data_IF_016608242929
#
_entry.id   IF_016608242929
#
_cell.length_a   1.000
_cell.length_b   1.000
_cell.length_c   1.000
_cell.angle_alpha   90.00
_cell.angle_beta   90.00
_cell.angle_gamma   90.00
#
_symmetry.space_group_name_H-M   'P 1'
#
loop_
_entity.id
_entity.type
_entity.pdbx_description
1 polymer ?
#
# COMPACT_ATOMS: atom_id res chain seq x y z
N UNK A 1 54.83 -16.31 19.38
CA UNK A 1 53.67 -16.96 19.98
C UNK A 1 52.83 -16.20 18.84
N UNK A 2 52.60 -16.26 17.75
CA UNK A 2 51.99 -15.13 16.88
C UNK A 2 49.60 -15.44 16.69
N UNK A 3 49.52 -14.69 17.46
CA UNK A 3 48.49 -15.17 17.23
C UNK A 3 47.44 -14.35 16.60
N UNK A 4 47.30 -15.32 15.44
CA UNK A 4 46.75 -14.68 13.80
C UNK A 4 45.42 -14.02 14.60
N UNK A 5 44.84 -13.01 14.86
CA UNK A 5 43.84 -12.90 14.93
C UNK A 5 42.87 -12.80 13.50
N UNK A 6 42.06 -13.86 13.07
CA UNK A 6 40.81 -13.70 12.02
C UNK A 6 40.27 -13.20 12.56
N UNK A 7 39.81 -11.43 11.42
CA UNK A 7 39.07 -10.57 11.84
C UNK A 7 37.16 -11.25 11.83
N UNK A 8 36.22 -11.11 12.54
CA UNK A 8 35.16 -11.60 12.90
C UNK A 8 34.12 -10.85 11.81
N UNK A 9 34.46 -10.35 10.50
CA UNK A 9 33.65 -10.05 9.57
C UNK A 9 33.26 -11.06 8.97
N UNK A 10 33.31 -12.84 8.87
CA UNK A 10 32.76 -13.28 8.65
C UNK A 10 31.18 -13.63 9.70
N UNK A 11 31.28 -13.05 10.42
CA UNK A 11 30.24 -13.90 11.73
C UNK A 11 28.94 -13.12 11.46
N UNK A 12 29.14 -11.28 11.18
CA UNK A 12 28.12 -10.35 10.71
C UNK A 12 27.70 -10.90 9.24
N UNK A 13 27.99 -11.14 8.18
CA UNK A 13 28.18 -11.23 6.93
C UNK A 13 26.77 -12.50 6.68
N UNK A 14 26.50 -13.47 7.74
CA UNK A 14 25.88 -14.94 7.54
C UNK A 14 24.69 -14.36 8.38
N UNK A 15 24.67 -13.40 9.17
CA UNK A 15 23.58 -12.75 10.32
C UNK A 15 22.94 -12.01 8.83
N UNK A 16 23.24 -11.12 8.30
CA UNK A 16 22.39 -10.19 7.67
C UNK A 16 22.31 -10.91 6.52
N UNK A 17 22.66 -12.12 5.84
CA UNK A 17 22.32 -12.36 4.56
C UNK A 17 21.15 -13.78 5.27
N UNK A 18 21.11 -14.01 5.95
CA UNK A 18 19.57 -14.52 6.78
C UNK A 18 18.57 -13.77 7.15
N UNK A 19 18.77 -12.62 7.79
CA UNK A 19 18.14 -11.74 8.02
C UNK A 19 17.15 -11.51 6.86
N UNK A 20 17.87 -10.83 5.73
CA UNK A 20 17.39 -10.70 4.70
C UNK A 20 16.78 -11.69 3.79
N UNK A 21 17.05 -12.50 3.94
CA UNK A 21 15.86 -13.85 3.58
C UNK A 21 14.71 -14.15 4.35
N UNK A 22 14.99 -13.81 5.13
CA UNK A 22 13.72 -13.81 6.55
C UNK A 22 12.72 -12.44 5.52
N UNK A 23 13.21 -11.39 5.73
CA UNK A 23 12.32 -9.89 5.48
C UNK A 23 11.75 -10.84 4.55
N UNK A 24 12.78 -11.05 2.91
CA UNK A 24 11.93 -11.17 1.65
C UNK A 24 10.90 -12.25 1.88
N UNK A 25 10.79 -13.10 2.38
CA UNK A 25 9.97 -13.97 2.56
C UNK A 25 8.77 -13.83 2.95
N UNK A 26 8.33 -12.74 4.23
CA UNK A 26 7.65 -11.87 5.08
C UNK A 26 6.54 -10.69 3.85
N UNK A 27 8.16 -9.91 3.74
CA UNK A 27 7.69 -9.06 2.35
C UNK A 27 6.45 -9.97 1.41
N UNK A 28 7.16 -10.53 0.68
CA UNK A 28 6.37 -11.35 -0.22
C UNK A 28 4.89 -12.27 0.41
N UNK A 29 4.43 -11.99 1.40
CA UNK A 29 3.27 -12.87 1.72
C UNK A 29 2.42 -11.47 1.93
N UNK A 30 3.12 -10.81 2.77
CA UNK A 30 2.57 -8.95 3.54
C UNK A 30 1.48 -8.72 2.23
N UNK A 31 1.79 -7.88 1.42
CA UNK A 31 0.26 -7.59 0.54
C UNK A 31 -0.56 -8.76 0.46
N UNK A 32 -0.86 -9.89 0.37
CA UNK A 32 -1.86 -10.65 0.61
C UNK A 32 -2.96 -11.01 1.90
N UNK A 33 -1.47 -10.67 2.85
CA UNK A 33 -1.95 -10.37 4.28
C UNK A 33 -2.40 -9.14 4.41
N UNK A 34 -2.08 -8.24 3.84
CA UNK A 34 -2.61 -6.63 4.17
C UNK A 34 -4.07 -6.31 3.69
N UNK A 35 -4.67 -7.14 2.72
CA UNK A 35 -5.23 -7.04 1.68
C UNK A 35 -6.79 -8.13 2.42
N UNK A 36 -6.27 -8.89 3.36
CA UNK A 36 -7.30 -10.58 3.97
C UNK A 36 -7.88 -9.99 5.34
N UNK A 37 -6.26 -9.34 6.21
CA UNK A 37 -6.70 -8.93 7.48
C UNK A 37 -7.68 -8.21 7.62
N UNK A 38 -7.48 -6.71 6.96
CA UNK A 38 -8.48 -6.00 7.58
C UNK A 38 -10.11 -6.54 6.87
N UNK A 39 -10.18 -7.43 6.03
CA UNK A 39 -11.78 -8.07 5.78
C UNK A 39 -12.27 -9.16 6.75
N UNK A 40 -11.22 -9.48 7.21
CA UNK A 40 -11.58 -10.81 8.43
C UNK A 40 -11.62 -9.76 9.73
N UNK A 41 -11.12 -8.81 10.11
CA UNK A 41 -11.27 -8.02 11.00
C UNK A 41 -12.94 -7.26 11.16
N UNK A 42 -12.88 -6.80 9.71
CA UNK A 42 -14.31 -6.92 9.57
C UNK A 42 -15.33 -7.72 10.29
N UNK A 43 -14.93 -9.01 9.63
CA UNK A 43 -16.41 -9.87 9.26
C UNK A 43 -16.50 -10.61 10.86
N UNK A 44 -15.39 -10.67 11.86
CA UNK A 44 -15.10 -11.05 12.84
C UNK A 44 -15.63 -10.23 14.09
N UNK A 45 -16.00 -9.03 13.85
CA UNK A 45 -16.24 -7.72 14.85
C UNK A 45 -17.81 -7.92 14.42
N UNK A 46 -18.65 -7.46 15.31
CA UNK A 46 -19.68 -6.70 15.24
C UNK A 46 -19.59 -5.33 14.86
N UNK A 47 -20.57 -5.09 13.91
CA UNK A 47 -20.50 -4.15 13.18
C UNK A 47 -20.74 -2.66 13.95
N UNK A 48 -21.55 -2.68 15.15
CA UNK A 48 -22.02 -1.37 15.77
C UNK A 48 -20.26 -1.47 16.74
N UNK A 49 -19.93 -2.31 17.37
CA UNK A 49 -18.47 -2.49 18.00
C UNK A 49 -17.17 -1.87 17.47
N UNK A 50 -17.33 -2.65 16.05
CA UNK A 50 -16.24 -1.99 14.57
C UNK A 50 -16.54 -0.59 14.51
N UNK A 51 -17.42 0.05 14.45
CA UNK A 51 -17.70 1.50 13.89
C UNK A 51 -17.35 2.39 15.23
N UNK A 52 -18.08 1.99 16.31
CA UNK A 52 -17.73 2.69 17.99
C UNK A 52 -15.72 2.64 18.45
N UNK A 53 -15.25 1.33 18.31
CA UNK A 53 -14.36 1.33 18.39
C UNK A 53 -13.22 1.86 17.72
N UNK A 54 -12.31 2.90 18.00
CA UNK A 54 -11.45 4.32 17.44
C UNK A 54 -10.15 2.75 17.78
N UNK A 55 -9.66 1.71 18.67
CA UNK A 55 -8.90 0.82 18.57
C UNK A 55 -8.93 -0.28 17.25
N UNK A 56 -9.94 -0.78 16.96
CA UNK A 56 -10.21 -1.87 16.30
C UNK A 56 -10.14 -0.94 14.72
N UNK A 57 -10.04 0.07 14.10
CA UNK A 57 -10.46 0.83 13.32
C UNK A 57 -8.91 1.02 13.04
N UNK A 58 -8.19 1.47 14.02
CA UNK A 58 -7.09 1.37 13.62
C UNK A 58 -5.97 0.19 13.71
N UNK A 59 -6.18 -0.44 14.59
CA UNK A 59 -5.61 -2.23 14.00
C UNK A 59 -5.84 -2.31 12.69
N UNK A 60 -7.15 -2.09 12.15
CA UNK A 60 -7.42 -2.71 10.79
C UNK A 60 -7.11 -1.80 9.41
N UNK A 61 -6.64 -0.67 10.03
CA UNK A 61 -6.11 0.10 8.57
C UNK A 61 -4.23 0.05 8.70
N UNK A 62 -3.81 -0.04 10.26
CA UNK A 62 -2.51 0.01 10.56
C UNK A 62 -1.93 -0.80 9.45
N UNK A 63 -2.26 -1.94 9.56
CA UNK A 63 -1.45 -3.32 8.06
C UNK A 63 -1.28 -2.63 7.05
N UNK A 64 -2.34 -2.31 6.06
CA UNK A 64 -2.22 -1.77 4.74
C UNK A 64 -1.31 -0.60 4.53
N UNK A 65 -1.84 0.21 5.56
CA UNK A 65 -1.33 1.42 4.79
C UNK A 65 0.39 1.80 5.45
N UNK A 66 1.02 1.28 6.71
CA UNK A 66 2.55 0.95 6.89
C UNK A 66 3.09 -0.50 5.49
N UNK A 67 2.12 -1.61 5.59
CA UNK A 67 2.84 -2.33 4.23
C UNK A 67 3.11 -1.01 3.00
N UNK A 68 2.31 -0.13 2.55
CA UNK A 68 2.36 0.95 1.72
C UNK A 68 3.22 1.98 1.97
N UNK A 69 3.79 1.82 3.06
CA UNK A 69 4.53 3.38 3.44
C UNK A 69 5.87 2.64 3.48
N UNK A 70 5.89 1.50 3.96
CA UNK A 70 7.33 0.68 3.97
C UNK A 70 7.95 0.40 2.72
N UNK A 71 6.76 -0.06 2.25
CA UNK A 71 7.09 -0.38 0.34
C UNK A 71 7.53 1.08 -0.49
N UNK A 72 6.89 2.17 -0.36
CA UNK A 72 7.32 3.28 -0.74
C UNK A 72 8.48 3.76 -0.32
N UNK A 73 8.85 3.75 1.00
CA UNK A 73 10.52 4.33 1.54
C UNK A 73 11.44 2.93 0.81
N UNK A 74 11.14 1.81 0.36
CA UNK A 74 12.09 1.13 0.02
C UNK A 74 12.13 1.35 -1.52
N UNK A 75 11.15 2.01 -1.79
CA UNK A 75 11.16 2.20 -3.47
C UNK A 75 11.96 3.29 -3.81
N UNK A 76 11.77 4.66 -2.61
CA UNK A 76 12.32 5.70 -2.20
C UNK A 76 14.41 5.56 -2.55
N UNK A 77 14.49 4.59 -1.80
CA UNK A 77 15.79 4.04 -1.59
C UNK A 77 16.44 3.73 -2.94
N UNK A 78 15.51 3.04 -3.36
CA UNK A 78 16.16 1.88 -4.86
C UNK A 78 16.19 2.90 -6.15
N UNK A 79 15.38 3.91 -5.59
CA UNK A 79 15.06 4.73 -7.25
C UNK A 79 15.82 6.09 -6.89
N UNK A 80 16.74 6.07 -8.17
CA UNK A 80 17.60 7.12 -8.60
C UNK A 80 17.13 8.28 -9.50
N UNK A 81 16.04 8.00 -9.33
CA UNK A 81 14.87 9.42 -10.11
C UNK A 81 14.54 10.22 -9.42
N UNK A 82 14.76 11.81 -9.35
CA UNK A 82 14.23 12.77 -8.27
C UNK A 82 12.82 12.87 -7.93
N UNK A 83 12.28 13.08 -9.36
CA UNK A 83 10.61 13.20 -9.74
C UNK A 83 10.13 11.96 -8.28
N UNK A 84 10.58 10.31 -8.88
CA UNK A 84 9.60 9.65 -8.63
C UNK A 84 9.93 9.20 -7.32
N UNK A 85 11.20 9.61 -6.49
CA UNK A 85 11.43 10.01 -5.17
C UNK A 85 10.69 10.90 -4.30
N UNK A 86 10.59 12.00 -5.15
CA UNK A 86 8.88 12.82 -4.57
C UNK A 86 7.93 12.06 -4.79
N UNK A 87 7.49 11.30 -5.77
CA UNK A 87 6.31 11.21 -5.71
C UNK A 87 6.35 9.29 -4.52
N UNK A 88 7.13 9.11 -4.61
CA UNK A 88 6.92 7.85 -3.18
C UNK A 88 7.00 8.43 -2.17
N UNK A 89 7.64 9.32 -1.69
CA UNK A 89 7.76 9.93 -0.32
C UNK A 89 6.24 10.83 0.02
N UNK A 90 6.04 11.16 -1.28
CA UNK A 90 4.20 12.05 -0.81
C UNK A 90 3.03 10.72 -0.86
N UNK A 91 3.29 9.02 -1.70
CA UNK A 91 2.75 8.04 -1.57
C UNK A 91 2.95 8.27 0.10
N UNK A 92 4.00 7.65 0.56
CA UNK A 92 4.73 7.23 2.47
C UNK A 92 4.15 8.30 3.15
N UNK A 93 4.19 9.47 2.98
CA UNK A 93 3.09 10.22 3.84
C UNK A 93 2.01 10.30 3.99
N UNK A 94 0.92 10.50 2.45
CA UNK A 94 -0.23 9.98 2.60
C UNK A 94 -0.70 8.61 3.30
N UNK A 95 -0.09 7.00 3.14
CA UNK A 95 -0.18 6.01 3.71
C UNK A 95 -0.10 6.65 5.64
N UNK A 96 0.57 7.16 5.87
CA UNK A 96 1.21 7.58 7.16
C UNK A 96 0.29 8.48 7.74
N UNK A 97 -0.09 9.61 7.11
CA UNK A 97 -1.36 10.46 7.62
C UNK A 97 -3.08 9.48 7.59
N UNK A 98 -3.10 8.86 6.46
CA UNK A 98 -4.21 7.86 6.32
C UNK A 98 -4.58 7.05 8.01
N UNK A 99 -2.95 6.74 8.06
CA UNK A 99 -3.40 5.18 9.64
C UNK A 99 -3.94 6.68 10.59
N UNK A 100 -3.82 7.39 11.04
CA UNK A 100 -3.94 8.76 11.77
C UNK A 100 -5.16 8.94 11.85
N UNK A 101 -5.13 9.76 10.70
CA UNK A 101 -6.80 10.58 10.18
C UNK A 101 -8.26 9.57 9.81
N UNK A 102 -8.21 8.99 9.38
CA UNK A 102 -8.71 7.45 8.82
C UNK A 102 -9.76 7.01 9.93
N UNK A 103 -9.26 6.53 11.32
CA UNK A 103 -10.21 5.86 12.24
C UNK A 103 -10.67 7.06 13.59
N UNK A 104 -9.95 8.36 12.94
CA UNK A 104 -10.48 9.15 13.38
C UNK A 104 -11.96 9.80 13.08
N UNK A 105 -12.10 9.82 11.82
CA UNK A 105 -13.61 9.76 11.13
C UNK A 105 -14.27 8.93 11.77
N UNK A 106 -15.69 9.65 12.14
CA UNK A 106 -16.80 8.46 12.53
C UNK A 106 -16.99 7.77 11.51
N UNK A 107 -17.06 6.62 11.41
CA UNK A 107 -17.24 5.90 10.17
C UNK A 107 -19.10 5.63 10.37
N UNK A 108 -20.02 6.16 9.25
CA UNK A 108 -21.35 6.22 9.38
C UNK A 108 -21.72 5.32 7.99
N UNK A 109 -22.42 4.69 7.99
CA UNK A 109 -23.53 3.44 7.48
C UNK A 109 -22.27 2.65 6.93
N UNK A 110 -22.20 2.76 5.57
CA UNK A 110 -20.86 1.77 4.98
C UNK A 110 -19.71 1.91 4.89
N UNK A 111 -19.23 3.21 5.56
CA UNK A 111 -18.00 3.71 5.48
C UNK A 111 -16.94 2.49 6.11
N UNK A 112 -17.58 2.15 7.10
CA UNK A 112 -16.88 0.59 7.90
C UNK A 112 -16.31 -0.12 7.12
N UNK A 113 -16.70 -0.44 5.65
CA UNK A 113 -16.91 -1.99 4.76
C UNK A 113 -16.04 -0.90 3.69
N UNK A 114 -16.37 0.21 3.53
CA UNK A 114 -15.37 0.94 2.52
C UNK A 114 -13.98 0.86 3.19
N UNK A 115 -14.22 1.35 4.02
CA UNK A 115 -12.56 2.08 4.73
C UNK A 115 -11.79 0.72 5.39
N UNK A 116 -12.21 -0.83 5.40
CA UNK A 116 -11.93 -1.77 5.85
C UNK A 116 -11.84 -2.84 4.61
N UNK A 117 -12.66 -3.04 3.37
CA UNK A 117 -12.51 -4.14 2.80
C UNK A 117 -11.95 -3.55 1.28
N UNK A 118 -12.68 -2.20 0.67
CA UNK A 118 -12.29 -2.14 -0.36
C UNK A 118 -11.31 -0.86 -0.45
N UNK A 119 -10.91 0.03 0.63
CA UNK A 119 -9.53 0.39 0.43
C UNK A 119 -8.35 -0.29 0.45
N UNK A 120 -7.76 -1.40 1.14
CA UNK A 120 -6.87 -2.03 1.10
C UNK A 120 -6.59 -2.63 0.12
N UNK A 121 -7.79 -2.94 -0.74
CA UNK A 121 -7.96 -3.81 -2.30
C UNK A 121 -7.84 -3.01 -3.02
N UNK A 122 -7.78 -1.32 -2.82
CA UNK A 122 -7.54 -0.79 -3.88
C UNK A 122 -5.57 0.06 -4.36
N UNK A 123 -5.61 -0.05 -2.43
CA UNK A 123 -4.18 0.68 -2.26
C UNK A 123 -3.02 -0.74 -2.31
N UNK A 124 -2.62 -1.52 -2.08
CA UNK A 124 -2.36 -2.48 -2.33
C UNK A 124 -1.52 -3.05 -3.31
N UNK A 125 -2.72 -3.45 -4.15
CA UNK A 125 -2.56 -3.72 -5.90
C UNK A 125 -1.13 -2.93 -6.56
N UNK A 126 -1.32 -1.66 -6.68
CA UNK A 126 -0.39 -0.98 -7.61
C UNK A 126 0.58 -0.53 -6.21
N UNK A 127 0.57 -0.19 -5.65
CA UNK A 127 2.30 -0.66 -4.59
C UNK A 127 2.74 -2.03 -4.57
N UNK A 128 2.32 -2.77 -5.00
CA UNK A 128 2.79 -4.44 -4.75
C UNK A 128 3.74 -4.62 -5.98
N UNK A 129 2.78 -3.85 -7.25
CA UNK A 129 3.02 -4.31 -8.80
C UNK A 129 4.34 -3.22 -8.95
N UNK A 130 4.23 -2.25 -8.43
CA UNK A 130 5.62 -1.38 -8.52
C UNK A 130 6.66 -1.72 -7.62
N UNK A 131 6.45 -2.88 -6.62
CA UNK A 131 7.51 -3.42 -5.94
C UNK A 131 8.43 -4.77 -6.61
N UNK A 132 7.29 -5.26 -7.37
CA UNK A 132 7.38 -6.69 -7.91
C UNK A 132 8.14 -6.61 -9.36
N UNK A 133 7.11 -5.86 -10.00
CA UNK A 133 7.20 -6.03 -11.44
C UNK A 133 8.06 -5.00 -12.22
N UNK A 134 8.54 -3.90 -11.45
CA UNK A 134 9.24 -2.56 -11.75
C UNK A 134 10.50 -2.76 -11.43
N UNK A 135 11.94 -2.87 -11.97
CA UNK A 135 12.69 -2.59 -11.89
C UNK A 135 13.11 -0.73 -11.77
N UNK A 136 13.02 -0.30 -11.02
CA UNK A 136 13.77 1.34 -10.80
C UNK A 136 14.99 1.49 -10.71
N UNK A 137 16.14 0.81 -11.18
CA UNK A 137 17.16 0.60 -11.34
C UNK A 137 17.65 1.58 -12.69
N UNK A 138 18.62 2.49 -12.70
CA UNK A 138 19.36 3.61 -13.23
C UNK A 138 19.90 2.77 -14.46
N UNK A 139 19.05 3.29 -16.20
CA UNK A 139 19.59 2.43 -17.28
C UNK A 139 18.59 1.17 -17.81
N UNK A 140 17.86 1.06 -16.63
CA UNK A 140 17.13 -0.64 -16.52
C UNK A 140 15.54 -0.43 -16.24
N UNK A 141 15.06 1.34 -15.93
CA UNK A 141 13.83 1.04 -15.91
C UNK A 141 12.76 0.55 -16.38
N UNK A 142 12.34 -0.11 -16.54
CA UNK A 142 11.82 -1.08 -17.15
C UNK A 142 10.70 -2.30 -15.82
N UNK A 143 9.59 -2.58 -16.75
CA UNK A 143 8.81 -4.03 -16.32
C UNK A 143 9.40 -4.80 -16.77
N UNK A 144 9.80 -5.43 -15.50
CA UNK A 144 10.85 -6.89 -15.78
C UNK A 144 10.08 -8.21 -15.96
N UNK A 145 8.76 -8.63 -15.87
CA UNK A 145 8.08 -9.88 -15.95
C UNK A 145 7.76 -10.10 -17.23
N UNK A 146 7.77 -10.98 -17.83
CA UNK A 146 7.83 -11.80 -19.31
C UNK A 146 6.60 -13.13 -18.98
N UNK A 147 5.92 -12.65 -19.90
CA UNK A 147 4.64 -14.11 -20.26
C UNK A 147 3.48 -13.65 -19.82
N UNK A 148 2.85 -14.97 -18.82
CA UNK A 148 2.06 -14.68 -17.99
C UNK A 148 1.48 -13.65 -17.39
N UNK A 149 2.89 -13.55 -16.73
CA UNK A 149 2.73 -12.57 -15.63
C UNK A 149 2.15 -11.08 -16.04
N UNK A 150 2.53 -10.68 -17.71
CA UNK A 150 1.63 -9.38 -17.59
C UNK A 150 0.53 -9.21 -17.83
N UNK A 151 -0.23 -10.64 -17.96
CA UNK A 151 -1.74 -11.01 -17.90
C UNK A 151 -2.56 -10.71 -16.47
N UNK A 152 -1.84 -11.33 -15.27
CA UNK A 152 -2.43 -11.14 -14.51
C UNK A 152 -1.99 -9.52 -14.44
N UNK A 153 -1.30 -9.17 -13.80
CA UNK A 153 -0.26 -7.59 -13.66
C UNK A 153 -1.58 -6.61 -14.05
N UNK A 154 -1.94 -6.89 -15.12
CA UNK A 154 -2.99 -5.87 -16.11
C UNK A 154 -3.95 -5.88 -15.92
N UNK A 155 -4.80 -7.96 -15.08
CA UNK A 155 -5.91 -7.71 -13.90
C UNK A 155 -6.13 -6.86 -13.47
N UNK A 156 -4.60 -7.41 -11.97
CA UNK A 156 -4.53 -6.26 -11.08
C UNK A 156 -4.75 -5.33 -11.19
N UNK A 157 -4.04 -4.48 -12.11
CA UNK A 157 -3.94 -3.32 -12.41
C UNK A 157 -5.88 -2.64 -13.02
N UNK A 158 -6.33 -3.40 -13.43
CA UNK A 158 -7.79 -2.97 -14.01
C UNK A 158 -9.10 -3.30 -12.93
N UNK A 159 -8.49 -4.25 -12.01
CA UNK A 159 -8.98 -4.26 -10.91
C UNK A 159 -9.75 -3.06 -9.98
N UNK A 160 -8.62 -2.17 -9.62
CA UNK A 160 -8.84 -0.97 -9.22
C UNK A 160 -9.68 -0.04 -9.53
N UNK A 161 -9.50 -0.26 -11.33
CA UNK A 161 -10.07 0.61 -11.64
C UNK A 161 -11.68 0.83 -11.55
N UNK A 162 -11.66 -0.55 -11.73
CA UNK A 162 -13.41 -1.07 -12.11
C UNK A 162 -13.94 -1.42 -10.27
N UNK A 163 -13.37 -1.86 -9.54
CA UNK A 163 -13.58 -1.10 -8.07
C UNK A 163 -13.88 0.31 -7.99
N UNK A 164 -13.39 1.19 -8.09
CA UNK A 164 -13.02 2.47 -7.81
C UNK A 164 -14.98 2.81 -9.04
N UNK A 165 -14.61 2.57 -10.02
CA UNK A 165 -16.19 2.73 -10.85
C UNK A 165 -17.09 2.04 -10.20
N UNK A 166 -17.44 0.56 -9.39
CA UNK A 166 -18.63 0.27 -8.67
C UNK A 166 -18.77 0.91 -7.23
N UNK A 167 -17.62 1.38 -6.96
CA UNK A 167 -18.09 1.72 -5.49
C UNK A 167 -18.54 3.11 -5.39
N UNK A 168 -18.76 3.76 -6.51
CA UNK A 168 -19.33 4.92 -7.03
C UNK A 168 -20.78 4.47 -6.80
N UNK A 169 -20.54 3.69 -7.33
CA UNK A 169 -22.43 3.11 -8.32
C UNK A 169 -23.32 2.83 -7.49
N UNK A 170 -22.86 1.64 -6.31
CA UNK A 170 -24.05 1.18 -5.71
C UNK A 170 -23.25 0.16 -4.52
N UNK A 171 -23.96 0.14 -3.34
CA UNK A 171 -23.32 0.08 -1.87
C UNK A 171 -23.29 -1.51 -2.00
N UNK A 172 -24.07 -2.35 -2.66
CA UNK A 172 -24.23 -3.66 -3.01
C UNK A 172 -22.93 -4.20 -3.70
N UNK A 173 -22.36 -3.82 -4.61
CA UNK A 173 -21.33 -3.99 -5.39
C UNK A 173 -20.00 -3.85 -4.73
N UNK A 174 -19.93 -3.46 -3.42
CA UNK A 174 -18.93 -2.99 -2.69
C UNK A 174 -17.64 -4.18 -2.54
N UNK A 175 -18.27 -5.05 -1.89
CA UNK A 175 -17.30 -6.70 -1.47
C UNK A 175 -17.61 -7.26 -2.32
N UNK A 176 -18.09 -7.65 -3.87
CA UNK A 176 -18.01 -7.82 -4.73
C UNK A 176 -16.63 -7.40 -5.79
N UNK A 177 -16.25 -5.87 -5.62
CA UNK A 177 -15.47 -5.56 -6.15
C UNK A 177 -13.70 -5.38 -5.02
N UNK A 178 -14.42 -5.85 -3.74
CA UNK A 178 -13.21 -6.38 -3.15
C UNK A 178 -12.47 -7.80 -3.32
N UNK A 179 -13.19 -8.53 -3.32
CA UNK A 179 -12.70 -10.43 -3.30
C UNK A 179 -11.94 -10.95 -4.83
N UNK A 180 -11.80 -10.02 -6.40
CA UNK A 180 -11.00 -10.73 -6.54
C UNK A 180 -9.38 -10.29 -6.73
N UNK A 181 -9.29 -8.86 -5.77
CA UNK A 181 -7.83 -8.87 -5.42
C UNK A 181 -7.35 -9.74 -4.93
N UNK A 182 -7.54 -10.37 -3.73
CA UNK A 182 -6.81 -11.53 -2.92
C UNK A 182 -6.44 -12.26 -3.55
N UNK A 183 -7.14 -12.92 -4.63
CA UNK A 183 -7.35 -14.02 -5.32
C UNK A 183 -6.12 -13.67 -6.48
N UNK A 184 -6.65 -12.51 -7.37
CA UNK A 184 -5.51 -12.26 -8.11
C UNK A 184 -3.57 -12.14 -7.49
N UNK A 185 -4.02 -11.66 -6.46
CA UNK A 185 -2.59 -11.55 -5.88
C UNK A 185 -1.85 -12.88 -5.63
N UNK A 186 -2.42 -13.96 -4.47
CA UNK A 186 -2.23 -15.12 -4.32
C UNK A 186 -1.83 -15.99 -5.60
N UNK A 187 -2.63 -15.62 -6.84
CA UNK A 187 -2.37 -16.16 -8.16
C UNK A 187 -0.68 -15.58 -8.50
N UNK A 188 -0.69 -14.80 -8.52
CA UNK A 188 0.29 -14.05 -9.14
C UNK A 188 1.76 -14.52 -7.80
N UNK A 189 1.34 -14.76 -6.31
CA UNK A 189 2.49 -14.77 -5.43
C UNK A 189 2.76 -15.84 -5.42
N UNK A 190 1.89 -17.50 -6.08
CA UNK A 190 1.87 -18.58 -6.29
C UNK A 190 2.85 -18.43 -7.65
N UNK A 191 2.37 -18.17 -8.96
CA UNK A 191 2.95 -18.48 -9.87
C UNK A 191 4.61 -17.88 -10.44
N UNK A 192 4.84 -16.89 -9.07
CA UNK A 192 6.25 -16.59 -9.44
C UNK A 192 7.45 -17.56 -8.17
N UNK A 193 6.36 -18.78 -7.09
CA UNK A 193 6.88 -19.38 -6.36
C UNK A 193 6.90 -20.96 -7.31
N UNK A 194 6.43 -21.29 -8.05
CA UNK A 194 6.16 -22.28 -8.62
C UNK A 194 6.31 -22.44 -10.37
N UNK A 195 6.98 -21.11 -11.11
CA UNK A 195 6.90 -21.14 -12.32
C UNK A 195 7.55 -19.77 -12.29
N UNK A 196 8.67 -19.76 -12.12
CA UNK A 196 9.46 -17.99 -11.89
C UNK A 196 9.67 -18.11 -13.06
N UNK A 197 9.21 -17.17 -13.59
CA UNK A 197 9.71 -16.34 -15.35
C UNK A 197 10.95 -16.16 -15.13
N UNK A 198 12.15 -16.60 -15.92
CA UNK A 198 12.96 -16.30 -16.42
C UNK A 198 13.03 -14.87 -16.85
N UNK A 199 14.30 -14.38 -15.74
CA UNK A 199 14.39 -12.96 -16.41
C UNK A 199 14.63 -11.99 -17.47
N UNK A 200 14.07 -12.05 -18.74
CA UNK A 200 14.36 -11.60 -20.01
C UNK A 200 15.40 -10.26 -19.76
N UNK A 201 16.45 -10.52 -19.73
CA UNK A 201 17.66 -9.01 -19.98
C UNK A 201 17.12 -8.13 -21.21
N UNK A 202 16.82 -7.39 -20.54
CA UNK A 202 16.19 -5.96 -21.70
C UNK A 202 16.67 -6.01 -22.79
N UNK A 203 16.39 -5.65 -23.76
CA UNK A 203 15.78 -4.46 -24.53
C UNK A 203 14.44 -3.76 -23.98
N UNK A 204 14.43 -2.42 -23.92
CA UNK A 204 13.09 -1.74 -23.61
C UNK A 204 12.16 -1.97 -24.62
N UNK A 205 11.35 -2.87 -24.67
CA UNK A 205 9.87 -2.94 -25.29
C UNK A 205 9.48 -1.77 -25.08
N UNK A 206 8.93 -0.99 -25.61
CA UNK A 206 8.08 0.41 -25.64
C UNK A 206 6.95 -0.38 -24.28
N UNK A 207 6.26 -1.61 -25.05
CA UNK A 207 4.97 -2.17 -24.01
C UNK A 207 5.01 -2.21 -22.59
N UNK A 208 6.33 -2.18 -22.60
CA UNK A 208 7.18 -2.22 -20.56
C UNK A 208 6.42 -1.19 -20.01
N UNK A 209 7.21 -0.05 -20.60
CA UNK A 209 7.41 1.38 -20.70
C UNK A 209 5.87 1.78 -20.20
N UNK A 210 5.24 1.27 -21.06
CA UNK A 210 3.62 1.49 -21.29
C UNK A 210 2.79 1.52 -19.74
N UNK A 211 3.42 -0.01 -19.52
CA UNK A 211 2.49 -0.91 -18.42
C UNK A 211 3.15 0.01 -17.51
N UNK A 212 4.40 0.55 -17.25
CA UNK A 212 5.13 1.19 -16.05
C UNK A 212 4.41 2.48 -15.88
N UNK A 213 4.30 2.97 -16.96
CA UNK A 213 3.38 4.44 -16.57
C UNK A 213 2.04 4.19 -16.32
N UNK A 214 1.59 3.40 -16.69
CA UNK A 214 0.09 3.03 -16.04
C UNK A 214 -0.24 2.28 -15.15
N UNK A 215 0.98 1.55 -14.25
CA UNK A 215 1.02 1.53 -12.89
C UNK A 215 1.51 2.55 -12.09
N UNK A 216 1.93 3.63 -12.66
CA UNK A 216 2.33 5.06 -11.87
C UNK A 216 1.19 5.91 -11.87
N UNK A 217 0.53 5.68 -12.84
CA UNK A 217 -0.40 6.42 -13.13
C UNK A 217 -1.72 6.32 -11.95
N UNK A 218 -2.26 4.84 -12.57
CA UNK A 218 -3.17 4.07 -11.68
C UNK A 218 -2.89 4.58 -9.69
N UNK A 219 -1.81 4.19 -9.82
CA UNK A 219 -1.02 4.77 -8.35
C UNK A 219 -1.47 6.12 -7.87
N UNK A 220 -0.54 7.02 -8.70
CA UNK A 220 -0.96 8.41 -8.79
C UNK A 220 -2.20 8.90 -8.15
N UNK A 221 -3.16 8.02 -9.55
CA UNK A 221 -4.42 8.76 -9.16
C UNK A 221 -5.55 8.52 -8.04
N UNK A 222 -4.95 6.68 -7.59
CA UNK A 222 -5.73 6.38 -6.19
C UNK A 222 -5.07 7.26 -5.22
N UNK A 223 -4.25 7.63 -4.90
CA UNK A 223 -3.56 8.60 -4.11
C UNK A 223 -3.94 10.13 -3.97
N UNK A 224 -4.35 10.71 -5.15
CA UNK A 224 -4.79 11.89 -5.36
C UNK A 224 -6.27 11.64 -4.38
N UNK A 225 -7.14 10.68 -5.05
CA UNK A 225 -8.28 10.34 -4.48
C UNK A 225 -7.88 10.21 -2.87
N UNK A 226 -7.19 9.75 -2.22
CA UNK A 226 -6.97 9.35 -0.96
C UNK A 226 -6.64 10.12 -0.19
N UNK A 227 -5.73 11.18 -0.65
CA UNK A 227 -5.36 12.72 -0.12
C UNK A 227 -6.39 13.51 0.24
N UNK A 228 -7.54 13.36 -0.72
CA UNK A 228 -8.98 14.14 -0.03
C UNK A 228 -9.53 13.74 1.10
N UNK A 229 -9.27 12.44 1.69
CA UNK A 229 -10.23 12.48 2.67
C UNK A 229 -9.43 12.73 4.03
N UNK A 230 -8.14 12.46 4.29
CA UNK A 230 -7.38 12.66 5.41
C UNK A 230 -7.33 14.33 5.34
N UNK A 231 -6.90 14.71 3.94
CA UNK A 231 -7.38 16.40 4.03
C UNK A 231 -8.93 16.84 4.88
N UNK A 232 -9.70 16.81 4.13
CA UNK A 232 -10.91 17.08 4.56
C UNK A 232 -10.94 16.88 5.86
N UNK A 233 -10.48 15.42 6.49
CA UNK A 233 -10.95 15.14 7.75
C UNK A 233 -10.01 15.98 8.63
N UNK A 234 -8.71 16.46 8.45
CA UNK A 234 -7.94 17.30 9.31
C UNK A 234 -7.98 18.82 9.24
N UNK A 235 -8.40 19.39 8.28
CA UNK A 235 -9.03 20.85 7.66
C UNK A 235 -10.67 20.85 8.91
N UNK A 236 -11.66 19.59 8.96
CA UNK A 236 -12.26 19.74 9.73
C UNK A 236 -11.62 19.71 11.43
N UNK A 237 -10.86 19.00 11.86
CA UNK A 237 -10.26 19.07 13.20
C UNK A 237 -10.03 20.46 13.15
N UNK A 238 -9.22 21.25 12.52
CA UNK A 238 -7.89 21.91 12.87
C UNK A 238 -9.38 23.73 13.02
N UNK A 239 -10.38 23.97 11.68
CA UNK A 239 -11.07 24.37 11.90
C UNK A 239 -12.52 24.27 13.64
N UNK A 240 -12.44 23.22 13.86
CA UNK A 240 -12.70 23.42 14.76
C UNK A 240 -12.12 23.66 16.49
N UNK A 241 -10.87 23.19 16.06
CA UNK A 241 -10.12 23.78 17.81
C UNK A 241 -9.75 24.91 16.78
N UNK A 242 -9.70 25.52 16.10
CA UNK A 242 -9.65 27.48 15.91
C UNK A 242 -10.73 28.34 16.40
N UNK A 243 -11.96 27.09 16.21
CA UNK A 243 -13.06 27.92 16.75
C UNK A 243 -13.39 27.45 18.61
N UNK A 244 -13.09 26.37 18.93
CA UNK A 244 -12.73 26.52 20.45
C UNK A 244 -11.54 27.58 20.73
N UNK A 245 -10.42 27.47 20.13
CA UNK A 245 -9.58 28.49 20.43
C UNK A 245 -10.19 30.45 20.56
N UNK A 246 -10.76 30.25 19.55
CA UNK A 246 -11.58 31.81 19.55
C UNK A 246 -12.70 31.71 21.07
N UNK A 247 -13.55 30.73 21.06
CA UNK A 247 -14.18 30.98 21.96
C UNK A 247 -13.62 30.95 23.32
N UNK A 248 -12.58 29.90 23.72
CA UNK A 248 -11.83 30.15 24.58
C UNK A 248 -11.20 31.36 24.84
N UNK A 249 -10.78 32.14 23.88
CA UNK A 249 -10.00 33.51 23.85
C UNK A 249 -11.54 34.87 24.47
N UNK A 250 -12.47 34.65 24.00
CA UNK A 250 -13.78 35.32 24.32
C UNK A 250 -14.30 35.66 25.49
N UNK A 251 -13.65 34.33 26.23
CA UNK A 251 -14.08 34.17 27.93
C UNK A 251 -13.48 34.51 28.75
N UNK A 252 -12.29 35.12 28.12
CA UNK A 252 -11.01 35.34 29.21
C UNK A 252 -11.31 36.77 29.63
N UNK A 253 -11.63 37.37 30.99
CA UNK A 253 -12.21 38.51 31.31
C UNK A 253 -11.06 39.39 31.16
N UNK A 254 -10.89 40.51 30.73
CA UNK A 254 -9.74 41.70 30.65
C UNK A 254 -9.69 42.32 32.30
#
# INVERSE_FOLDING_TARGET
MNITHVPEIHRTDKQHTENLRHWRKILGIAPFVSIVFPAIMYFISDEDSFKKSLLLRFITILLPFSYSAVQYAILLHTTPYYTLNLLFLAFAAISILSITALPINEWKGDDSLIFSIVLPSLFIPPTYLLSTSCRLVPGQTAFTDTGINVLIDILILLCPLVSLVLVCKEPEYRLLSAVPFPILILARLLNDRYCPSEKSAPPTAPWRVAILVLILTSAALIYAFMMWTPIAILNGYFGLLHKLRESFLSLRPD
#
